data_IF_174494333362
#
_entry.id   IF_174494333362
#
_cell.length_a   1.000
_cell.length_b   1.000
_cell.length_c   1.000
_cell.angle_alpha   90.00
_cell.angle_beta   90.00
_cell.angle_gamma   90.00
#
_symmetry.space_group_name_H-M   'P 1'
#
loop_
_entity.id
_entity.type
_entity.pdbx_description
1 polymer ?
#
# COMPACT_ATOMS: atom_id res chain seq x y z
N UNK A 1 -3.18 -0.13 -13.12
CA UNK A 1 -4.75 -0.27 -13.31
C UNK A 1 -5.18 -1.14 -11.88
N UNK A 2 -5.61 -0.44 -11.40
CA UNK A 2 -6.43 -1.49 -10.30
C UNK A 2 -7.21 -2.64 -10.47
N UNK A 3 -6.63 -3.95 -10.45
CA UNK A 3 -7.76 -5.15 -10.77
C UNK A 3 -8.88 -4.72 -10.06
N UNK A 4 -9.54 -5.04 -10.62
CA UNK A 4 -11.11 -5.51 -10.40
C UNK A 4 -11.64 -6.79 -9.67
N UNK A 5 -11.52 -6.70 -8.54
CA UNK A 5 -11.35 -7.82 -8.20
C UNK A 5 -12.68 -7.93 -7.35
N UNK A 6 -13.98 -9.29 -7.45
CA UNK A 6 -15.12 -9.57 -6.55
C UNK A 6 -14.74 -10.02 -5.67
N UNK A 7 -13.90 -9.57 -4.27
CA UNK A 7 -13.77 -10.09 -3.49
C UNK A 7 -15.24 -11.21 -2.17
N UNK A 8 -16.33 -10.31 -2.45
CA UNK A 8 -17.41 -11.39 -2.10
C UNK A 8 -17.61 -12.47 -2.85
N UNK A 9 -16.70 -12.89 -4.30
CA UNK A 9 -17.29 -14.03 -4.91
C UNK A 9 -15.99 -14.91 -4.31
N UNK A 10 -14.91 -14.56 -3.71
CA UNK A 10 -13.08 -15.48 -3.65
C UNK A 10 -14.16 -16.37 -2.30
N UNK A 11 -13.76 -17.33 -2.27
CA UNK A 11 -13.64 -18.20 -1.26
C UNK A 11 -12.97 -17.36 0.15
N UNK A 12 -13.14 -17.24 1.12
CA UNK A 12 -12.23 -17.01 2.20
C UNK A 12 -11.00 -17.58 2.70
N UNK A 13 -10.41 -18.75 2.38
CA UNK A 13 -9.45 -19.28 2.49
C UNK A 13 -8.41 -18.66 1.02
N UNK A 14 -8.84 -18.40 -0.14
CA UNK A 14 -8.08 -17.61 -0.80
C UNK A 14 -8.28 -16.50 -0.68
N UNK A 15 -9.28 -15.30 -0.14
CA UNK A 15 -9.05 -14.53 0.79
C UNK A 15 -7.64 -14.02 1.71
N UNK A 16 -7.50 -14.79 2.56
CA UNK A 16 -6.91 -14.80 3.73
C UNK A 16 -5.31 -15.11 3.05
N UNK A 17 -5.31 -15.95 2.05
CA UNK A 17 -3.85 -15.88 1.54
C UNK A 17 -3.48 -14.99 0.79
N UNK A 18 -4.68 -14.10 0.08
CA UNK A 18 -4.10 -13.38 -1.48
C UNK A 18 -4.88 -11.82 -0.89
N UNK A 19 -5.46 -11.84 0.17
CA UNK A 19 -6.41 -10.49 -0.21
C UNK A 19 -5.44 -9.55 0.00
N UNK A 20 -5.38 -8.06 -0.39
CA UNK A 20 -4.08 -7.28 -0.64
C UNK A 20 -3.01 -7.24 -1.41
N UNK A 21 -2.57 -8.03 -1.42
CA UNK A 21 -1.43 -8.79 -2.79
C UNK A 21 -2.26 -8.70 -3.98
N UNK A 22 -2.30 -7.39 -4.18
CA UNK A 22 -2.64 -7.34 -5.72
C UNK A 22 -2.33 -7.14 -6.67
N UNK A 23 -0.86 -6.40 -6.74
CA UNK A 23 0.11 -5.80 -7.56
C UNK A 23 1.65 -6.29 -7.48
N UNK A 24 2.92 -6.22 -8.12
CA UNK A 24 3.65 -6.67 -7.80
C UNK A 24 4.72 -5.94 -7.26
N UNK A 25 5.38 -6.72 -6.25
CA UNK A 25 6.22 -5.99 -5.02
C UNK A 25 7.37 -5.36 -5.83
N UNK A 26 7.99 -4.21 -5.45
CA UNK A 26 9.20 -4.06 -5.77
C UNK A 26 10.83 -5.35 -5.47
N UNK A 27 11.40 -5.05 -6.87
CA UNK A 27 12.16 -6.38 -6.95
C UNK A 27 11.60 -7.58 -7.35
N UNK A 28 10.46 -7.51 -7.72
CA UNK A 28 9.40 -9.04 -7.91
C UNK A 28 9.62 -9.98 -6.44
N UNK A 29 9.43 -9.28 -5.62
CA UNK A 29 9.48 -9.60 -4.21
C UNK A 29 7.83 -10.59 -4.41
N UNK A 30 8.21 -12.16 -3.72
CA UNK A 30 7.20 -13.18 -3.71
C UNK A 30 6.03 -12.90 -2.32
N UNK A 31 6.60 -11.81 -1.54
CA UNK A 31 6.11 -12.04 -0.09
C UNK A 31 5.94 -10.37 0.01
N UNK A 32 4.93 -9.70 0.79
CA UNK A 32 4.48 -8.50 0.99
C UNK A 32 6.22 -7.79 1.75
N UNK A 33 7.11 -7.16 0.95
CA UNK A 33 8.07 -6.40 1.66
C UNK A 33 7.88 -5.46 3.30
N UNK A 34 8.48 -5.64 4.58
CA UNK A 34 8.46 -5.05 5.50
C UNK A 34 8.71 -3.83 5.67
N UNK A 35 8.28 -2.61 5.46
CA UNK A 35 8.49 -1.02 5.65
C UNK A 35 8.88 -0.60 6.97
N UNK A 36 9.93 -1.13 7.40
CA UNK A 36 10.34 0.18 8.36
C UNK A 36 10.90 1.11 8.50
N UNK A 37 10.08 2.01 8.25
CA UNK A 37 10.14 3.54 8.38
C UNK A 37 9.34 4.05 9.33
N UNK A 38 9.54 5.42 9.76
CA UNK A 38 8.65 6.10 10.75
C UNK A 38 7.92 7.32 9.48
N UNK A 39 9.28 7.89 8.97
CA UNK A 39 8.67 8.77 8.06
C UNK A 39 9.33 8.56 6.41
N UNK A 40 8.50 9.72 5.67
CA UNK A 40 8.65 9.20 4.35
C UNK A 40 8.98 10.36 3.52
N UNK A 41 10.10 10.24 2.56
CA UNK A 41 10.48 11.66 2.36
C UNK A 41 10.30 11.97 0.75
N UNK A 42 10.24 13.27 0.40
CA UNK A 42 9.77 13.76 -0.95
C UNK A 42 10.90 14.47 -1.64
N UNK A 43 10.57 13.85 -3.32
CA UNK A 43 11.77 15.49 -3.52
C UNK A 43 11.77 16.38 -3.50
N UNK A 44 9.66 17.02 -3.64
CA UNK A 44 9.29 17.87 -4.15
C UNK A 44 8.52 18.58 -2.82
N UNK A 45 8.31 19.58 -2.58
CA UNK A 45 7.95 19.87 -1.24
C UNK A 45 5.77 20.11 -1.33
N UNK A 46 5.42 20.57 -2.81
CA UNK A 46 4.59 21.04 -3.38
C UNK A 46 3.40 19.44 -3.31
N UNK A 47 4.45 18.15 -3.57
CA UNK A 47 4.20 16.79 -3.76
C UNK A 47 3.54 16.71 -2.28
N UNK A 48 4.33 16.70 -1.33
CA UNK A 48 4.22 16.65 0.36
C UNK A 48 3.11 16.80 0.58
N UNK A 49 2.83 18.08 0.45
CA UNK A 49 1.94 18.65 0.53
C UNK A 49 0.49 18.37 0.26
N UNK A 50 0.29 17.91 -0.98
CA UNK A 50 -0.87 17.19 -1.84
C UNK A 50 -0.81 15.68 -1.09
N UNK A 51 0.18 14.65 -0.81
CA UNK A 51 -0.39 13.61 0.08
C UNK A 51 -0.75 14.10 0.96
N UNK A 52 -0.21 14.85 2.28
CA UNK A 52 -0.74 15.55 3.50
C UNK A 52 -1.93 16.10 3.81
N UNK A 53 -2.51 16.03 2.33
CA UNK A 53 -3.95 16.77 2.16
C UNK A 53 -4.83 16.02 1.26
N UNK A 54 -4.11 14.64 1.72
CA UNK A 54 -4.89 13.50 0.73
C UNK A 54 -5.54 13.57 -0.53
N UNK A 55 -4.95 14.50 -1.25
CA UNK A 55 -5.34 15.14 -2.69
C UNK A 55 -4.58 13.87 -3.44
N UNK A 56 -3.33 13.45 -3.11
CA UNK A 56 -2.75 12.48 -3.73
C UNK A 56 -2.17 11.42 -2.79
N UNK A 57 -2.01 10.32 -3.36
CA UNK A 57 -1.81 8.73 -2.84
C UNK A 57 -0.49 9.10 -2.70
N UNK A 58 -0.14 8.57 -0.99
CA UNK A 58 1.21 8.28 -0.76
C UNK A 58 1.12 7.92 1.16
N UNK A 59 2.25 8.13 1.38
CA UNK A 59 2.63 7.84 2.76
C UNK A 59 3.73 9.02 3.48
N UNK A 60 3.11 9.62 4.71
CA UNK A 60 4.13 10.58 5.08
C UNK A 60 4.33 10.46 6.33
N UNK A 61 3.90 9.53 7.11
CA UNK A 61 4.21 9.01 8.44
C UNK A 61 3.40 7.90 9.18
N UNK A 62 4.33 6.69 9.36
CA UNK A 62 4.08 5.63 9.80
C UNK A 62 2.84 5.28 10.98
N UNK A 63 2.96 6.11 11.91
CA UNK A 63 1.29 6.60 12.47
C UNK A 63 0.00 6.34 11.63
N UNK A 64 0.09 7.00 10.93
CA UNK A 64 -0.99 7.36 9.98
C UNK A 64 -1.27 6.16 9.03
N UNK A 65 -0.30 6.05 7.97
CA UNK A 65 -0.15 4.87 6.97
C UNK A 65 1.11 4.24 6.39
N UNK A 66 1.38 3.29 6.41
CA UNK A 66 2.54 2.27 6.38
C UNK A 66 1.99 1.53 4.87
N UNK A 67 3.40 1.17 3.73
CA UNK A 67 2.79 0.24 2.76
C UNK A 67 2.70 -0.91 3.60
N UNK A 68 3.20 -1.63 4.28
CA UNK A 68 3.28 -3.06 5.04
C UNK A 68 1.76 -2.73 5.47
N UNK A 69 1.42 -2.49 6.25
CA UNK A 69 -0.03 -2.24 6.76
C UNK A 69 -1.35 -2.08 5.60
N UNK A 70 -0.75 -1.27 4.75
CA UNK A 70 -2.37 -0.90 3.78
C UNK A 70 -2.25 -2.07 2.96
N UNK A 71 -1.61 -3.27 2.91
CA UNK A 71 -1.62 -4.56 2.90
C UNK A 71 -2.56 -5.93 3.57
N UNK A 72 -2.28 -5.55 4.67
CA UNK A 72 -3.20 -6.66 6.19
C UNK A 72 -4.09 -5.92 6.33
#
# INVERSE_FOLDING_TARGET
MKKQISWDKVKPETQSVWGGETDVFPHRATQTPTVNSVAYGYDDMDEWVQVTKGQKEGHIYSRNSNPTVDVL
#
